data_IF_856480872186
#
_entry.id   IF_856480872186
#
_cell.length_a   1.000
_cell.length_b   1.000
_cell.length_c   1.000
_cell.angle_alpha   90.00
_cell.angle_beta   90.00
_cell.angle_gamma   90.00
#
_symmetry.space_group_name_H-M   'P 1'
#
loop_
_entity.id
_entity.type
_entity.pdbx_description
1 polymer ?
#
# COMPACT_ATOMS: atom_id res chain seq x y z
N UNK A 1 -1.26 -42.83 -21.25
CA UNK A 1 -1.84 -41.62 -20.33
C UNK A 1 -0.41 -40.93 -19.73
N UNK A 2 -0.70 -39.85 -20.24
CA UNK A 2 -0.08 -38.52 -19.93
C UNK A 2 -0.44 -38.04 -18.69
N UNK A 3 0.31 -37.89 -17.54
CA UNK A 3 0.01 -37.50 -16.29
C UNK A 3 0.21 -35.85 -16.51
N UNK A 4 -0.78 -35.40 -16.20
CA UNK A 4 -0.93 -34.20 -16.22
C UNK A 4 -0.15 -33.40 -14.58
N UNK A 5 1.13 -32.45 -14.99
CA UNK A 5 1.41 -31.89 -13.21
C UNK A 5 0.46 -30.89 -13.16
N UNK A 6 -0.45 -31.19 -11.86
CA UNK A 6 -0.81 -30.19 -11.34
C UNK A 6 0.67 -28.81 -11.15
N UNK A 7 -0.05 -27.24 -11.88
CA UNK A 7 0.89 -26.71 -11.23
C UNK A 7 0.10 -25.89 -9.80
N UNK A 8 0.46 -25.36 -9.06
CA UNK A 8 0.09 -24.66 -8.03
C UNK A 8 -0.06 -22.99 -8.36
N UNK A 9 -0.14 -22.32 -8.58
CA UNK A 9 -0.22 -20.98 -8.44
C UNK A 9 -0.37 -20.31 -7.36
N UNK A 10 0.75 -19.40 -7.00
CA UNK A 10 0.40 -18.47 -5.86
C UNK A 10 0.06 -16.92 -6.26
N UNK A 11 -1.57 -16.76 -5.98
CA UNK A 11 -2.17 -15.61 -6.15
C UNK A 11 -1.73 -14.22 -5.31
N UNK A 12 -0.82 -14.35 -4.34
CA UNK A 12 -0.35 -13.34 -3.46
C UNK A 12 -0.06 -12.01 -4.85
N UNK A 13 0.49 -11.08 -3.94
CA UNK A 13 1.26 -10.07 -4.52
C UNK A 13 2.25 -10.22 -4.20
N UNK A 14 3.21 -10.24 -4.85
CA UNK A 14 4.57 -10.26 -4.39
C UNK A 14 5.54 -9.46 -4.27
N UNK A 15 5.64 -8.68 -3.02
CA UNK A 15 6.61 -7.77 -2.69
C UNK A 15 7.74 -7.58 -3.20
N UNK A 16 8.27 -6.58 -3.06
CA UNK A 16 8.11 -5.37 -3.48
C UNK A 16 7.15 -4.97 -4.61
N UNK A 17 5.84 -4.30 -4.82
CA UNK A 17 4.89 -3.83 -5.69
C UNK A 17 4.59 -2.42 -5.61
N UNK A 18 4.34 -1.97 -6.56
CA UNK A 18 3.15 -0.61 -6.93
C UNK A 18 2.30 -0.89 -7.68
N UNK A 19 1.27 -0.79 -7.40
CA UNK A 19 -0.16 -0.77 -7.86
C UNK A 19 -1.12 0.39 -7.45
N UNK A 20 -1.97 0.64 -8.46
CA UNK A 20 -3.19 1.41 -8.53
C UNK A 20 -4.64 0.94 -8.32
N UNK A 21 -5.36 1.10 -7.67
CA UNK A 21 -6.55 1.26 -7.56
C UNK A 21 -7.63 2.11 -7.61
N UNK A 22 -8.13 2.00 -9.24
CA UNK A 22 -8.62 3.32 -9.64
C UNK A 22 -10.07 3.22 -9.66
N UNK A 23 -10.80 4.26 -9.08
CA UNK A 23 -12.20 4.07 -9.33
C UNK A 23 -12.99 5.08 -8.81
N UNK A 24 -13.96 5.85 -9.49
CA UNK A 24 -14.83 7.39 -9.02
C UNK A 24 -15.13 7.60 -7.21
N UNK A 25 -15.26 8.38 -7.03
CA UNK A 25 -15.54 8.24 -5.30
C UNK A 25 -16.84 7.66 -4.75
N UNK A 26 -16.37 7.10 -3.96
CA UNK A 26 -17.62 6.31 -3.54
C UNK A 26 -17.74 4.59 -3.62
N UNK A 27 -16.63 4.53 -4.83
CA UNK A 27 -16.53 3.04 -5.27
C UNK A 27 -16.10 2.18 -4.77
N UNK A 28 -15.69 2.56 -3.34
CA UNK A 28 -15.37 1.36 -2.33
C UNK A 28 -14.24 0.67 -2.19
N UNK A 29 -12.95 1.62 -3.39
CA UNK A 29 -11.36 1.59 -2.50
C UNK A 29 -11.11 1.52 -1.25
N UNK A 30 -11.44 2.44 -0.37
CA UNK A 30 -10.80 2.25 0.60
C UNK A 30 -11.60 1.21 2.05
N UNK A 31 -12.43 0.47 1.06
CA UNK A 31 -13.27 -0.65 1.81
C UNK A 31 -12.23 -1.54 1.52
N UNK A 32 -12.21 -2.05 -0.02
CA UNK A 32 -11.22 -2.77 -0.26
C UNK A 32 -9.92 -2.89 -0.21
N UNK A 33 -9.19 -1.71 0.55
CA UNK A 33 -8.09 -1.31 1.51
C UNK A 33 -8.18 -2.03 2.65
N UNK A 34 -9.36 -1.76 3.50
CA UNK A 34 -9.86 -2.81 4.68
C UNK A 34 -9.92 -3.83 4.41
N UNK A 35 -10.24 -4.75 4.12
CA UNK A 35 -10.42 -5.71 3.29
C UNK A 35 -9.17 -6.55 2.92
N UNK A 36 -8.52 -5.96 2.19
CA UNK A 36 -7.09 -6.28 1.94
C UNK A 36 -6.03 -6.36 3.03
N UNK A 37 -6.16 -5.17 4.20
CA UNK A 37 -5.56 -5.34 5.43
C UNK A 37 -5.65 -6.52 5.96
N UNK A 38 -6.90 -6.74 6.35
CA UNK A 38 -7.92 -7.80 7.20
C UNK A 38 -7.18 -9.09 6.87
N UNK A 39 -6.91 -9.21 5.56
CA UNK A 39 -6.32 -10.27 5.49
C UNK A 39 -5.18 -11.00 4.78
N UNK A 40 -4.39 -9.96 5.16
CA UNK A 40 -2.82 -9.68 4.77
C UNK A 40 -1.93 -10.85 4.89
N UNK A 41 -2.24 -11.75 5.80
CA UNK A 41 -1.79 -13.20 5.94
C UNK A 41 -1.95 -13.88 4.43
N UNK A 42 -3.15 -13.92 4.01
CA UNK A 42 -3.49 -14.12 2.75
C UNK A 42 -3.22 -13.68 1.27
N UNK A 43 -2.72 -12.15 1.65
CA UNK A 43 -2.98 -11.55 0.37
C UNK A 43 -1.52 -10.81 -0.18
N UNK A 44 -0.59 -11.33 0.91
CA UNK A 44 0.34 -11.18 0.53
C UNK A 44 1.61 -11.90 0.87
N UNK A 45 2.59 -12.06 -0.01
CA UNK A 45 3.44 -12.96 -0.19
C UNK A 45 4.33 -12.79 1.22
N UNK A 46 4.69 -11.74 1.51
CA UNK A 46 5.27 -11.28 2.45
C UNK A 46 4.23 -10.28 3.34
N UNK A 47 3.29 -10.51 4.24
CA UNK A 47 2.48 -9.62 4.73
C UNK A 47 3.27 -8.68 5.22
N UNK A 48 2.57 -7.16 5.24
CA UNK A 48 3.43 -6.09 5.95
C UNK A 48 3.21 -5.94 6.99
N UNK A 49 4.11 -5.58 8.25
CA UNK A 49 4.78 -5.52 9.27
C UNK A 49 4.69 -4.00 9.65
N UNK A 50 4.45 -2.75 8.78
CA UNK A 50 4.41 -1.65 9.29
C UNK A 50 3.65 -1.24 8.05
N UNK A 51 2.51 -0.57 8.20
CA UNK A 51 1.79 0.12 7.23
C UNK A 51 1.69 1.79 7.56
N UNK A 52 1.96 2.33 6.84
CA UNK A 52 1.52 3.79 6.81
C UNK A 52 0.58 4.45 5.45
N UNK A 53 -0.74 5.27 6.12
CA UNK A 53 -1.72 5.65 5.54
C UNK A 53 -1.52 7.04 5.22
N UNK A 54 -1.08 7.48 3.74
CA UNK A 54 -0.72 8.87 3.62
C UNK A 54 -2.66 9.27 2.84
N UNK A 55 -2.73 10.58 3.73
CA UNK A 55 -4.14 10.71 2.93
C UNK A 55 -4.65 12.42 2.68
N UNK A 56 -5.24 12.97 2.08
CA UNK A 56 -5.45 14.26 1.52
C UNK A 56 -6.54 14.77 2.88
N UNK A 57 -7.90 14.11 2.76
CA UNK A 57 -8.57 14.40 3.51
C UNK A 57 -9.33 13.00 4.47
N UNK A 58 -9.52 13.47 5.89
CA UNK A 58 -9.86 12.67 6.89
C UNK A 58 -11.33 12.01 6.93
N UNK A 59 -11.35 10.73 6.94
CA UNK A 59 -12.80 9.94 6.32
C UNK A 59 -12.86 8.97 7.53
N UNK A 60 -14.27 9.17 7.87
CA UNK A 60 -14.72 8.25 8.78
C UNK A 60 -14.64 6.58 8.70
N UNK A 61 -14.28 6.74 7.43
CA UNK A 61 -14.18 4.91 7.69
C UNK A 61 -12.62 4.74 7.56
N UNK A 62 -11.64 5.66 8.11
CA UNK A 62 -10.68 5.31 8.42
C UNK A 62 -10.79 4.92 10.49
N UNK A 63 -11.87 5.34 10.94
CA UNK A 63 -12.05 5.23 12.24
C UNK A 63 -12.18 3.15 12.22
N UNK A 64 -13.14 2.82 11.68
CA UNK A 64 -13.01 1.37 11.33
C UNK A 64 -12.19 0.97 10.88
N UNK A 65 -10.96 1.21 9.99
CA UNK A 65 -9.43 0.63 9.95
C UNK A 65 -8.74 0.23 11.06
N UNK A 66 -8.90 1.57 11.81
CA UNK A 66 -8.12 1.69 13.27
C UNK A 66 -8.57 0.38 13.66
N UNK A 67 -10.03 0.12 13.68
CA UNK A 67 -10.75 -0.99 14.64
C UNK A 67 -9.85 -2.67 14.48
N UNK A 68 -9.87 -2.46 12.63
CA UNK A 68 -9.32 -3.97 12.11
C UNK A 68 -7.80 -3.82 11.97
N UNK A 69 -6.92 -2.69 11.76
CA UNK A 69 -5.50 -2.97 11.52
C UNK A 69 -5.08 -1.27 12.57
N UNK A 70 -5.01 -2.09 14.30
CA UNK A 70 -4.47 -0.61 15.20
C UNK A 70 -3.09 -0.37 14.91
N UNK A 71 -2.18 -0.80 13.92
CA UNK A 71 -0.97 -0.67 13.72
C UNK A 71 -0.54 0.73 12.43
N UNK A 72 -2.33 0.89 11.86
CA UNK A 72 -1.85 1.64 10.94
C UNK A 72 -1.80 2.92 11.23
N UNK A 73 -0.61 3.52 10.78
CA UNK A 73 0.24 4.82 10.77
C UNK A 73 -0.45 5.97 10.06
N UNK A 74 -1.28 6.62 10.19
CA UNK A 74 -2.02 7.83 9.50
C UNK A 74 -1.45 9.31 9.32
N UNK A 75 -0.76 9.74 8.35
CA UNK A 75 0.32 10.63 7.55
C UNK A 75 -0.53 11.43 7.02
N UNK A 76 -0.99 12.84 7.18
CA UNK A 76 -1.55 13.89 6.21
C UNK A 76 -0.90 14.14 5.39
N UNK A 77 -0.92 14.38 3.96
CA UNK A 77 -0.10 14.23 3.04
C UNK A 77 1.09 13.64 2.64
N UNK A 78 1.80 13.50 1.87
CA UNK A 78 3.30 13.41 1.68
C UNK A 78 4.63 13.99 2.29
N UNK A 79 4.68 14.94 2.87
CA UNK A 79 6.10 16.26 3.37
C UNK A 79 6.53 14.97 4.24
N UNK A 80 6.00 13.92 5.55
CA UNK A 80 6.76 13.70 6.74
C UNK A 80 7.08 12.61 6.05
N UNK A 81 6.55 11.90 4.88
CA UNK A 81 7.83 10.54 3.95
C UNK A 81 7.91 11.42 3.30
N UNK A 82 8.69 12.38 2.65
CA UNK A 82 9.21 12.77 1.74
C UNK A 82 10.51 13.34 2.26
N UNK A 83 10.23 13.68 3.14
CA UNK A 83 11.64 15.11 4.21
C UNK A 83 12.48 13.75 5.19
N UNK A 84 12.33 12.62 4.94
CA UNK A 84 12.94 11.96 5.75
C UNK A 84 12.95 10.68 4.57
N UNK A 85 14.38 10.50 4.17
CA UNK A 85 14.88 9.51 3.34
C UNK A 85 15.25 8.10 3.89
N UNK A 86 15.00 8.11 5.49
CA UNK A 86 15.02 6.97 6.15
C UNK A 86 13.59 6.34 6.67
N UNK A 87 12.58 6.95 5.86
CA UNK A 87 11.16 6.99 6.34
C UNK A 87 10.84 5.60 6.60
N UNK A 88 11.23 4.69 5.39
CA UNK A 88 11.00 3.29 5.45
C UNK A 88 12.29 2.53 5.26
N UNK A 89 12.52 1.43 6.24
CA UNK A 89 13.26 0.98 6.47
C UNK A 89 13.45 -0.60 5.49
N UNK A 90 14.81 -1.22 5.10
CA UNK A 90 14.84 -2.30 4.26
C UNK A 90 14.45 -3.59 5.43
N UNK A 91 14.64 -3.26 6.50
CA UNK A 91 14.05 -4.39 7.18
C UNK A 91 12.77 -4.96 7.84
N UNK A 92 11.75 -3.92 7.33
CA UNK A 92 10.29 -4.19 7.27
C UNK A 92 9.69 -4.78 6.17
N UNK A 93 8.67 -5.33 6.32
CA UNK A 93 7.70 -5.35 5.18
C UNK A 93 6.97 -4.16 4.95
N UNK A 94 7.12 -2.68 4.73
CA UNK A 94 6.15 -1.87 4.80
C UNK A 94 5.26 -1.82 3.60
N UNK A 95 3.90 -1.11 4.22
CA UNK A 95 3.09 -1.15 3.28
C UNK A 95 3.06 0.80 3.30
N UNK A 96 2.63 1.13 1.84
CA UNK A 96 2.43 2.49 1.71
C UNK A 96 1.07 2.34 0.89
N UNK A 97 -0.17 3.18 1.75
CA UNK A 97 -1.23 3.45 0.94
C UNK A 97 -1.41 4.80 0.81
N UNK A 98 -1.77 5.08 -0.81
CA UNK A 98 -1.89 6.72 -0.18
C UNK A 98 -3.44 7.02 -1.08
N UNK A 99 -3.77 7.75 -0.82
CA UNK A 99 -5.48 7.63 -0.66
C UNK A 99 -5.89 9.33 -1.34
N UNK A 100 -6.56 9.38 -2.65
CA UNK A 100 -6.41 11.13 -3.20
C UNK A 100 -5.09 12.03 -3.66
N UNK A 101 -4.60 11.40 -3.38
CA UNK A 101 -2.98 11.88 -3.12
C UNK A 101 -2.02 11.93 -4.81
N UNK A 102 -2.97 11.44 -6.01
CA UNK A 102 -2.52 11.14 -7.00
C UNK A 102 -2.00 12.63 -8.00
N UNK A 103 -2.51 13.53 -7.82
CA UNK A 103 -2.12 14.86 -8.27
C UNK A 103 -1.02 15.43 -7.67
N UNK A 104 -1.14 14.83 -6.11
CA UNK A 104 0.00 15.40 -5.48
C UNK A 104 1.67 14.24 -6.01
N UNK A 105 1.26 13.31 -6.01
CA UNK A 105 2.31 12.43 -6.19
C UNK A 105 2.88 13.07 -7.98
N UNK A 106 1.72 13.43 -9.19
CA UNK A 106 2.32 13.60 -9.98
C UNK A 106 3.55 14.80 -10.23
N UNK A 107 2.84 15.94 -9.13
CA UNK A 107 3.22 17.34 -9.38
C UNK A 107 4.98 17.63 -8.44
N UNK A 108 4.98 15.77 -7.64
CA UNK A 108 6.06 16.11 -6.38
C UNK A 108 7.37 15.09 -7.14
N UNK A 109 8.51 15.57 -7.94
CA UNK A 109 9.49 14.82 -8.09
C UNK A 109 10.19 13.20 -6.85
N UNK A 110 9.92 14.13 -6.15
CA UNK A 110 10.46 12.81 -4.74
C UNK A 110 9.80 11.88 -5.06
N UNK A 111 8.42 12.19 -4.63
CA UNK A 111 7.16 11.82 -4.40
C UNK A 111 7.22 10.53 -5.79
N UNK A 112 6.97 11.36 -7.30
CA UNK A 112 7.47 10.06 -8.44
C UNK A 112 8.67 9.02 -8.38
N UNK A 113 9.50 9.37 -7.64
CA UNK A 113 11.01 8.94 -7.61
C UNK A 113 11.00 7.71 -6.61
N UNK A 114 9.98 8.31 -5.74
CA UNK A 114 9.32 7.03 -4.67
C UNK A 114 8.45 5.70 -5.16
N UNK A 115 7.69 6.04 -5.63
CA UNK A 115 6.29 5.20 -6.79
C UNK A 115 6.49 4.49 -7.54
N UNK A 116 7.94 4.99 -8.17
CA UNK A 116 8.65 4.26 -9.49
C UNK A 116 9.90 3.59 -9.09
N UNK A 117 11.17 4.07 -8.50
CA UNK A 117 12.38 3.47 -8.40
C UNK A 117 12.64 3.43 -6.85
N UNK A 118 11.99 3.91 -6.07
CA UNK A 118 12.29 3.84 -4.63
C UNK A 118 11.46 2.36 -4.08
N UNK A 119 10.52 1.85 -4.69
CA UNK A 119 9.77 0.29 -3.88
C UNK A 119 10.72 -0.52 -4.14
N UNK A 120 11.47 -1.06 -5.21
CA UNK A 120 11.92 -2.23 -4.56
C UNK A 120 13.50 -1.90 -3.62
N UNK A 121 14.52 -0.53 -3.95
CA UNK A 121 15.37 -0.26 -3.13
C UNK A 121 15.48 0.16 -1.56
N UNK A 122 13.61 0.17 -1.32
CA UNK A 122 13.28 0.57 -0.13
C UNK A 122 12.30 -0.42 1.04
N UNK A 123 12.01 -1.37 0.15
CA UNK A 123 10.82 -2.56 0.38
C UNK A 123 9.54 -2.39 0.56
N UNK A 124 9.05 -1.57 -0.21
CA UNK A 124 7.99 -0.63 0.39
C UNK A 124 6.87 -1.36 -1.27
N UNK A 125 6.01 -2.14 -0.91
CA UNK A 125 4.55 -2.04 -1.18
C UNK A 125 4.04 -0.91 -1.67
N UNK A 126 3.17 -0.25 -2.29
CA UNK A 126 2.79 0.64 -2.54
C UNK A 126 1.57 0.53 -3.15
N UNK A 127 0.55 0.87 -2.76
CA UNK A 127 -1.01 0.94 -3.57
C UNK A 127 -1.82 2.82 -3.50
N UNK A 128 -1.80 2.85 -4.35
CA UNK A 128 -2.79 4.33 -5.27
C UNK A 128 -4.04 3.68 -5.21
N UNK A 129 -4.78 4.21 -4.03
CA UNK A 129 -6.59 4.08 -4.45
C UNK A 129 -6.73 5.46 -4.61
#
# INVERSE_FOLDING_TARGET
MSKFKSVEYDFRFRSPFGALCMGPTGSGKTLYVLRLLKNKGETFDRPPTRIVFAYAEWQKAYDNMLTVEPKVEFVKNLADILDNENFFTKTENNLLILDDLASTVAENRKASDLFTRGIHHRNVDCLHI
#
